data_IF_276217988172
#
_entry.id   IF_276217988172
#
_cell.length_a   1.000
_cell.length_b   1.000
_cell.length_c   1.000
_cell.angle_alpha   90.00
_cell.angle_beta   90.00
_cell.angle_gamma   90.00
#
_symmetry.space_group_name_H-M   'P 1'
#
loop_
_entity.id
_entity.type
_entity.pdbx_description
1 polymer ?
#
# COMPACT_ATOMS: atom_id res chain seq x y z
N UNK A 1 32.35 -29.96 8.80
CA UNK A 1 33.76 -30.16 9.11
C UNK A 1 34.05 -31.96 9.26
N UNK A 2 33.56 -32.05 10.25
CA UNK A 2 33.02 -33.60 10.97
C UNK A 2 32.62 -34.82 9.58
N UNK A 3 32.01 -34.56 9.50
CA UNK A 3 31.06 -35.15 8.13
C UNK A 3 31.76 -35.39 7.20
N UNK A 4 32.41 -33.86 6.43
CA UNK A 4 33.23 -33.72 5.54
C UNK A 4 34.53 -34.62 5.02
N UNK A 5 35.45 -34.88 6.50
CA UNK A 5 36.19 -35.37 7.24
C UNK A 5 35.77 -37.03 7.01
N UNK A 6 34.91 -37.38 7.32
CA UNK A 6 34.14 -38.80 7.66
C UNK A 6 34.29 -39.12 5.96
N UNK A 7 33.65 -38.41 5.18
CA UNK A 7 33.55 -38.33 4.14
C UNK A 7 34.72 -38.94 2.90
N UNK A 8 35.71 -38.10 3.35
CA UNK A 8 36.80 -38.37 2.74
C UNK A 8 37.55 -39.64 3.35
N UNK A 9 37.77 -39.55 4.69
CA UNK A 9 38.00 -41.55 4.73
C UNK A 9 37.25 -42.12 4.23
N UNK A 10 36.11 -42.19 4.01
CA UNK A 10 35.07 -43.11 3.53
C UNK A 10 35.77 -43.05 2.24
N UNK A 11 35.83 -42.10 1.24
CA UNK A 11 36.54 -42.22 -0.05
C UNK A 11 37.45 -43.01 -0.08
N UNK A 12 38.97 -42.74 0.68
CA UNK A 12 39.88 -43.57 1.32
C UNK A 12 39.77 -44.63 1.21
N UNK A 13 38.35 -45.30 2.29
CA UNK A 13 38.09 -46.98 2.12
C UNK A 13 37.46 -47.91 0.76
N UNK A 14 37.35 -46.76 -0.38
CA UNK A 14 36.57 -46.96 -1.75
C UNK A 14 35.05 -47.22 -1.71
N UNK A 15 34.68 -46.95 -0.21
CA UNK A 15 33.43 -46.30 0.00
C UNK A 15 32.65 -45.70 -0.49
N UNK A 16 32.70 -45.43 -1.79
CA UNK A 16 32.12 -44.29 -2.54
C UNK A 16 30.43 -43.86 -2.00
N UNK A 17 29.87 -44.77 -2.08
CA UNK A 17 28.51 -45.03 -2.01
C UNK A 17 27.88 -44.14 -0.23
N UNK A 18 28.83 -44.24 0.41
CA UNK A 18 28.43 -44.01 1.98
C UNK A 18 29.04 -42.67 2.32
N UNK A 19 30.56 -42.67 1.42
CA UNK A 19 30.76 -40.90 1.00
C UNK A 19 29.99 -40.33 0.69
N UNK A 20 29.05 -40.51 -0.66
CA UNK A 20 27.99 -39.89 -1.07
C UNK A 20 26.99 -39.70 -0.43
N UNK A 21 26.16 -40.90 0.70
CA UNK A 21 25.29 -40.39 1.22
C UNK A 21 25.80 -39.52 2.89
N UNK A 22 26.19 -39.71 3.04
CA UNK A 22 27.09 -38.61 3.96
C UNK A 22 27.61 -37.34 4.09
N UNK A 23 27.90 -37.14 2.49
CA UNK A 23 27.72 -35.60 1.80
C UNK A 23 26.39 -34.80 1.52
N UNK A 24 25.58 -35.80 0.98
CA UNK A 24 24.22 -35.85 0.94
C UNK A 24 23.71 -34.96 1.88
N UNK A 25 23.71 -35.95 3.33
CA UNK A 25 22.75 -35.97 4.46
C UNK A 25 23.10 -34.49 5.08
N UNK A 26 24.58 -33.58 4.65
CA UNK A 26 24.46 -32.23 4.98
C UNK A 26 24.59 -31.15 3.58
N UNK A 27 23.97 -31.72 2.94
CA UNK A 27 23.12 -30.95 1.48
C UNK A 27 24.69 -30.63 0.48
N UNK A 28 25.62 -31.58 0.62
CA UNK A 28 26.76 -30.85 -0.21
C UNK A 28 26.61 -31.59 -0.95
N UNK A 29 25.78 -31.61 -2.42
CA UNK A 29 25.14 -32.41 -3.36
C UNK A 29 26.17 -32.50 -4.52
N UNK A 30 27.26 -31.65 -4.49
CA UNK A 30 28.32 -31.52 -5.85
C UNK A 30 29.50 -32.42 -4.88
N UNK A 31 29.86 -32.09 -3.97
CA UNK A 31 30.90 -33.25 -3.15
C UNK A 31 30.23 -34.81 -3.35
N UNK A 32 28.59 -34.91 -2.98
CA UNK A 32 28.11 -36.23 -3.28
C UNK A 32 28.17 -36.93 -4.24
N UNK A 33 27.75 -36.11 -5.07
CA UNK A 33 27.98 -36.21 -7.22
C UNK A 33 29.62 -36.95 -7.55
N UNK A 34 30.19 -35.79 -6.98
CA UNK A 34 31.60 -36.09 -6.95
C UNK A 34 32.19 -37.28 -6.53
N UNK A 35 31.74 -37.50 -4.85
CA UNK A 35 31.96 -38.89 -4.61
C UNK A 35 31.29 -39.95 -5.64
N UNK A 36 30.56 -39.96 -5.81
CA UNK A 36 29.22 -41.35 -6.74
C UNK A 36 30.14 -41.32 -7.61
N UNK A 37 30.55 -40.58 -8.80
CA UNK A 37 30.98 -40.51 -9.98
C UNK A 37 32.69 -41.38 -9.55
N UNK A 38 33.70 -41.03 -8.48
CA UNK A 38 34.53 -42.12 -8.33
C UNK A 38 34.44 -43.34 -8.13
N UNK A 39 33.16 -43.64 -7.45
CA UNK A 39 32.74 -45.45 -7.73
C UNK A 39 32.22 -45.69 -8.92
N UNK A 40 31.73 -45.22 -9.66
CA UNK A 40 30.43 -45.35 -11.13
C UNK A 40 29.44 -45.56 -10.89
N UNK A 41 29.25 -44.67 -9.66
CA UNK A 41 27.55 -44.91 -9.79
C UNK A 41 27.13 -44.02 -10.19
N UNK A 42 26.90 -44.01 -11.29
CA UNK A 42 26.53 -42.90 -12.29
C UNK A 42 24.77 -42.43 -12.09
N UNK A 43 24.17 -43.56 -12.14
CA UNK A 43 22.56 -42.83 -11.39
C UNK A 43 22.51 -41.99 -9.83
N UNK A 44 22.89 -42.58 -9.28
CA UNK A 44 23.69 -41.47 -7.84
C UNK A 44 24.12 -39.92 -8.30
N UNK A 45 25.00 -40.02 -9.36
CA UNK A 45 25.85 -38.75 -9.22
C UNK A 45 24.91 -38.23 -10.34
N UNK A 46 23.95 -38.45 -10.47
CA UNK A 46 23.00 -37.44 -11.57
C UNK A 46 21.77 -37.33 -10.76
N UNK A 47 21.70 -37.91 -9.80
CA UNK A 47 20.66 -37.68 -9.19
C UNK A 47 21.03 -36.61 -7.84
N UNK A 48 22.06 -36.69 -7.40
CA UNK A 48 23.11 -35.68 -6.72
C UNK A 48 22.93 -34.45 -7.19
N UNK A 49 23.84 -34.25 -8.99
CA UNK A 49 23.49 -33.05 -9.54
C UNK A 49 22.57 -32.25 -9.97
N UNK A 50 20.82 -33.30 -9.83
CA UNK A 50 19.85 -32.23 -10.00
C UNK A 50 19.63 -32.15 -9.09
N UNK A 51 20.11 -32.66 -7.48
CA UNK A 51 20.02 -31.54 -6.33
C UNK A 51 20.15 -30.34 -6.10
N UNK A 52 21.17 -30.27 -7.06
CA UNK A 52 22.41 -29.23 -6.97
C UNK A 52 21.72 -28.70 -7.47
N UNK A 53 21.71 -28.44 -9.19
CA UNK A 53 20.58 -27.77 -9.86
C UNK A 53 19.69 -27.11 -8.91
N UNK A 54 19.03 -28.29 -8.53
CA UNK A 54 17.69 -27.44 -8.25
C UNK A 54 17.81 -26.45 -6.49
N UNK A 55 18.73 -26.54 -5.89
CA UNK A 55 19.00 -25.64 -5.16
C UNK A 55 19.77 -24.25 -5.10
N UNK A 56 20.58 -24.24 -6.43
CA UNK A 56 21.52 -23.33 -7.06
C UNK A 56 20.37 -22.44 -7.61
N UNK A 57 19.60 -23.10 -8.84
CA UNK A 57 18.00 -22.66 -9.23
C UNK A 57 17.16 -21.64 -8.02
N UNK A 58 16.76 -22.52 -6.56
CA UNK A 58 16.15 -21.83 -5.80
C UNK A 58 16.97 -20.82 -5.11
N UNK A 59 18.00 -21.28 -4.78
CA UNK A 59 18.98 -20.06 -4.25
C UNK A 59 19.13 -18.29 -5.35
N UNK A 60 19.37 -18.63 -6.32
CA UNK A 60 19.31 -17.78 -7.25
C UNK A 60 17.84 -17.03 -7.53
N UNK A 61 17.05 -17.94 -7.34
CA UNK A 61 15.58 -17.50 -7.81
C UNK A 61 15.09 -16.16 -6.38
N UNK A 62 15.44 -17.08 -5.11
CA UNK A 62 15.24 -16.10 -3.99
C UNK A 62 16.14 -14.98 -3.87
N UNK A 63 17.58 -14.77 -4.51
CA UNK A 63 17.99 -13.68 -4.38
C UNK A 63 17.56 -12.63 -5.41
N UNK A 64 16.87 -13.03 -6.56
CA UNK A 64 16.47 -12.37 -7.94
C UNK A 64 15.01 -11.91 -7.07
N UNK A 65 14.37 -12.91 -6.32
CA UNK A 65 13.26 -12.00 -5.93
C UNK A 65 13.36 -10.94 -4.75
N UNK A 66 14.38 -11.16 -3.59
CA UNK A 66 14.36 -10.42 -2.77
C UNK A 66 15.20 -8.77 -3.70
N UNK A 67 16.02 -8.75 -4.48
CA UNK A 67 16.85 -7.65 -4.92
C UNK A 67 15.29 -7.01 -5.59
N UNK A 68 14.59 -7.83 -6.90
CA UNK A 68 13.33 -6.89 -7.29
C UNK A 68 12.85 -6.19 -6.52
N UNK A 69 12.34 -6.75 -5.36
CA UNK A 69 11.59 -6.58 -4.36
C UNK A 69 11.53 -5.22 -3.40
N UNK A 70 13.45 -4.91 -3.36
CA UNK A 70 13.72 -4.09 -3.15
C UNK A 70 13.83 -2.62 -3.98
N UNK A 71 14.00 -3.06 -5.37
CA UNK A 71 13.95 -2.44 -5.90
C UNK A 71 12.49 -1.36 -6.14
N UNK A 72 11.49 -2.50 -6.53
CA UNK A 72 9.87 -2.32 -6.42
C UNK A 72 9.56 -1.17 -5.22
N UNK A 73 10.00 -1.28 -3.95
CA UNK A 73 10.12 -0.55 -3.09
C UNK A 73 10.31 0.49 -3.02
N UNK A 74 11.50 1.07 -3.40
CA UNK A 74 12.37 2.18 -3.67
C UNK A 74 11.62 2.47 -4.94
N UNK A 75 11.17 1.91 -5.94
CA UNK A 75 10.41 3.30 -6.42
C UNK A 75 8.79 3.21 -6.64
N UNK A 76 8.50 2.71 -5.52
CA UNK A 76 7.11 2.78 -5.18
C UNK A 76 5.93 1.81 -5.65
N UNK A 77 6.87 0.92 -6.18
CA UNK A 77 5.61 0.01 -6.82
C UNK A 77 5.38 -1.57 -5.97
N UNK A 78 4.15 -1.02 -5.16
CA UNK A 78 3.87 -1.76 -3.78
C UNK A 78 3.79 -2.96 -4.13
N UNK A 79 2.47 -3.38 -4.73
CA UNK A 79 1.99 -4.60 -5.42
C UNK A 79 3.17 -5.66 -6.17
N UNK A 80 4.21 -5.00 -7.20
CA UNK A 80 5.30 -5.78 -7.42
C UNK A 80 5.51 -6.25 -6.38
N UNK A 81 6.64 -5.28 -5.68
CA UNK A 81 7.64 -5.82 -4.35
C UNK A 81 6.54 -7.17 -4.01
N UNK A 82 5.31 -7.02 -3.45
CA UNK A 82 4.53 -7.83 -2.82
C UNK A 82 4.40 -9.47 -3.59
N UNK A 83 4.41 -9.19 -4.74
CA UNK A 83 4.64 -10.10 -5.34
C UNK A 83 6.13 -10.87 -5.45
N UNK A 84 7.05 -10.00 -5.49
CA UNK A 84 8.26 -10.55 -5.51
C UNK A 84 8.67 -10.94 -3.86
N UNK A 85 8.01 -10.54 -2.49
CA UNK A 85 8.24 -10.85 -1.56
C UNK A 85 7.65 -12.66 -1.57
N UNK A 86 6.29 -12.79 -2.71
CA UNK A 86 6.05 -13.88 -2.28
C UNK A 86 6.59 -14.92 -3.48
N UNK A 87 7.32 -14.12 -3.96
CA UNK A 87 8.15 -15.27 -4.85
C UNK A 87 9.82 -15.65 -3.82
N UNK A 88 9.77 -14.93 -3.23
CA UNK A 88 11.07 -15.03 -2.20
C UNK A 88 10.40 -15.71 -0.91
N UNK A 89 9.40 -16.12 -0.26
CA UNK A 89 9.01 -17.02 0.57
C UNK A 89 8.72 -18.31 -0.43
N UNK A 90 8.39 -18.33 -1.34
CA UNK A 90 8.23 -19.74 -2.28
C UNK A 90 9.91 -20.32 -2.39
N UNK A 91 10.89 -19.42 -2.92
CA UNK A 91 11.92 -19.90 -3.17
C UNK A 91 13.18 -20.20 -2.02
N UNK A 92 12.71 -19.69 -0.73
CA UNK A 92 13.99 -19.80 0.23
C UNK A 92 13.59 -21.35 1.34
N UNK A 93 14.55 -21.00 1.20
CA UNK A 93 14.81 -22.39 2.41
C UNK A 93 14.89 -22.01 3.87
N UNK A 94 14.46 -20.61 3.90
CA UNK A 94 14.49 -20.28 5.89
C UNK A 94 13.53 -18.86 4.94
N UNK A 95 12.44 -19.11 5.31
CA UNK A 95 11.71 -17.97 4.43
C UNK A 95 11.37 -16.60 5.90
N UNK A 96 11.67 -16.87 7.12
CA UNK A 96 10.94 -16.30 8.57
C UNK A 96 10.89 -15.18 7.89
N UNK A 97 12.48 -14.60 7.40
CA UNK A 97 12.60 -12.71 7.32
C UNK A 97 11.73 -12.34 6.19
N UNK A 98 11.64 -12.94 5.22
CA UNK A 98 10.46 -12.72 3.88
C UNK A 98 9.14 -12.54 4.34
N UNK A 99 8.81 -13.48 5.50
CA UNK A 99 7.10 -13.63 5.82
C UNK A 99 7.04 -12.59 6.82
N UNK A 100 7.90 -11.98 7.44
CA UNK A 100 7.93 -10.86 8.14
C UNK A 100 7.59 -9.52 7.72
N UNK A 101 8.58 -9.23 6.43
CA UNK A 101 8.30 -8.06 5.45
C UNK A 101 6.93 -8.33 4.74
N UNK A 102 6.50 -9.28 4.21
CA UNK A 102 5.40 -9.75 3.80
C UNK A 102 4.47 -8.73 4.55
N UNK A 103 3.98 -10.01 5.53
CA UNK A 103 3.33 -9.19 6.85
C UNK A 103 3.19 -7.54 7.45
N UNK A 104 3.99 -6.95 6.86
CA UNK A 104 4.88 -5.83 7.48
C UNK A 104 4.06 -5.05 6.24
N UNK A 105 4.12 -5.22 5.01
CA UNK A 105 3.79 -4.61 3.91
C UNK A 105 2.57 -4.29 3.53
N UNK A 106 2.24 -5.87 4.04
CA UNK A 106 0.29 -5.89 4.01
C UNK A 106 -0.39 -5.17 4.98
N UNK A 107 0.58 -4.87 5.94
CA UNK A 107 -0.50 -4.04 7.14
C UNK A 107 -0.53 -2.26 6.90
N UNK A 108 0.46 -2.28 6.17
CA UNK A 108 1.26 -0.99 5.50
C UNK A 108 -0.13 -0.62 3.99
N UNK A 109 -0.02 -1.48 3.27
CA UNK A 109 -0.93 -1.51 2.02
C UNK A 109 -2.38 -0.53 2.24
N UNK A 110 -2.72 0.26 1.66
CA UNK A 110 -3.83 0.68 1.12
C UNK A 110 -5.07 0.44 0.42
N UNK A 111 -5.68 -0.23 0.70
CA UNK A 111 -7.04 -0.98 -0.01
C UNK A 111 -8.35 -0.25 0.03
N UNK A 112 -8.62 0.65 0.69
CA UNK A 112 -9.68 0.41 1.19
C UNK A 112 -10.36 1.91 -0.59
N UNK A 113 -9.70 2.64 -0.81
CA UNK A 113 -9.44 3.49 -1.88
C UNK A 113 -9.83 4.57 -0.98
N UNK A 114 -9.14 4.95 0.25
CA UNK A 114 -8.63 5.98 0.90
C UNK A 114 -7.36 6.35 1.29
N UNK A 115 -7.03 7.51 1.50
CA UNK A 115 -5.53 8.10 1.49
C UNK A 115 -5.69 9.20 2.86
N UNK A 116 -4.98 9.59 3.77
CA UNK A 116 -4.81 10.45 4.40
C UNK A 116 -3.55 11.11 4.40
N UNK A 117 -3.39 12.34 4.29
CA UNK A 117 -2.83 13.29 3.83
C UNK A 117 -2.31 14.24 4.69
N UNK A 118 -1.23 13.70 5.65
CA UNK A 118 -0.72 14.45 6.89
C UNK A 118 0.02 15.98 6.99
N UNK A 119 -0.17 16.42 7.18
CA UNK A 119 0.83 18.32 6.62
C UNK A 119 1.15 18.05 7.68
N UNK A 120 2.34 19.04 8.24
CA UNK A 120 2.63 18.96 9.29
C UNK A 120 2.53 20.38 9.62
N UNK A 121 1.57 20.87 10.68
CA UNK A 121 0.74 22.25 10.83
C UNK A 121 -0.33 23.21 9.85
N UNK A 122 -0.58 22.09 8.90
CA UNK A 122 -1.42 22.20 8.24
C UNK A 122 -2.73 21.43 8.24
N UNK A 123 -4.15 21.73 7.85
CA UNK A 123 -5.39 20.73 8.32
C UNK A 123 -5.09 19.57 7.52
N UNK A 124 -5.76 18.37 8.01
CA UNK A 124 -5.60 17.29 7.24
C UNK A 124 -6.44 16.83 5.88
N UNK A 125 -5.88 16.49 4.73
CA UNK A 125 -6.47 16.31 3.51
C UNK A 125 -6.53 14.29 3.50
N UNK A 126 -8.23 14.68 3.25
CA UNK A 126 -8.33 13.25 2.59
C UNK A 126 -8.61 12.91 1.32
N UNK A 127 -8.35 11.88 0.95
CA UNK A 127 -8.17 11.24 -0.68
C UNK A 127 -9.27 10.13 -0.80
N UNK A 128 -10.29 9.96 -1.37
CA UNK A 128 -11.60 8.85 -1.50
C UNK A 128 -11.76 8.60 -2.89
N UNK A 129 -11.89 7.00 -3.39
CA UNK A 129 -12.44 6.43 -4.38
C UNK A 129 -13.56 5.36 -4.27
N UNK A 130 -14.83 6.03 -3.38
CA UNK A 130 -15.44 4.91 -2.70
C UNK A 130 -16.95 5.66 -3.33
N UNK A 131 -18.03 4.50 -3.22
CA UNK A 131 -19.49 5.17 -3.80
C UNK A 131 -20.27 5.55 -2.52
N UNK A 132 -19.43 5.75 -1.52
CA UNK A 132 -20.52 6.04 -0.28
C UNK A 132 -19.47 6.86 0.33
N UNK A 133 -19.33 8.15 1.03
CA UNK A 133 -18.97 8.86 2.51
C UNK A 133 -19.50 9.28 3.30
N UNK A 134 -18.97 8.33 4.09
CA UNK A 134 -19.98 8.73 5.67
C UNK A 134 -18.78 10.21 6.42
N UNK A 135 -19.61 11.18 6.93
CA UNK A 135 -19.54 12.41 7.98
C UNK A 135 -19.55 12.34 9.13
N UNK A 136 -19.12 12.24 9.96
CA UNK A 136 -19.14 12.10 11.63
C UNK A 136 -18.21 12.57 12.22
N UNK A 137 -18.52 12.25 13.88
CA UNK A 137 -17.83 12.94 14.85
C UNK A 137 -16.60 11.24 14.99
N UNK A 138 -16.81 10.28 14.43
CA UNK A 138 -16.59 8.88 14.65
C UNK A 138 -15.10 8.79 14.17
N UNK A 139 -14.22 8.35 14.35
CA UNK A 139 -12.83 8.06 13.48
C UNK A 139 -12.61 7.22 12.21
N UNK A 140 -14.13 6.47 12.33
CA UNK A 140 -13.86 5.66 11.61
C UNK A 140 -15.26 5.74 10.53
N UNK A 141 -15.31 7.46 10.32
CA UNK A 141 -15.68 8.48 9.23
C UNK A 141 -15.09 8.51 7.92
N UNK A 142 -15.20 8.83 6.53
CA UNK A 142 -14.44 8.95 5.60
C UNK A 142 -14.09 10.43 6.04
N UNK A 143 -14.92 11.48 6.22
CA UNK A 143 -14.53 12.82 6.81
C UNK A 143 -14.96 12.80 8.65
N UNK A 144 -13.94 12.73 9.00
CA UNK A 144 -13.99 12.74 10.76
C UNK A 144 -14.03 14.15 11.19
N UNK A 145 -15.10 14.73 11.72
CA UNK A 145 -15.36 16.35 12.30
C UNK A 145 -15.78 16.05 13.99
N UNK A 146 -14.70 16.55 14.39
CA UNK A 146 -14.52 16.81 16.41
C UNK A 146 -15.03 17.51 16.47
N UNK A 147 -16.38 17.90 16.25
CA UNK A 147 -17.66 18.92 16.72
C UNK A 147 -18.29 18.64 17.96
N UNK A 148 -18.75 19.12 18.38
CA UNK A 148 -19.52 18.41 19.48
C UNK A 148 -21.35 18.55 19.14
N UNK A 149 -21.47 19.35 18.22
CA UNK A 149 -22.83 19.34 17.87
C UNK A 149 -23.21 18.12 16.42
N UNK A 150 -21.58 17.32 16.31
CA UNK A 150 -22.11 16.30 15.01
C UNK A 150 -22.11 14.92 16.06
N UNK A 151 -22.99 14.19 15.23
CA UNK A 151 -23.17 12.75 15.35
C UNK A 151 -22.21 11.69 15.16
N UNK A 152 -22.01 10.25 15.53
CA UNK A 152 -21.19 9.56 15.41
C UNK A 152 -20.95 9.41 13.61
N UNK A 153 -22.04 8.81 13.27
CA UNK A 153 -22.43 9.20 11.47
C UNK A 153 -23.31 9.99 11.96
N UNK A 154 -23.12 11.12 10.72
CA UNK A 154 -24.49 12.43 10.58
C UNK A 154 -24.66 12.20 9.40
N UNK A 155 -23.53 12.16 8.31
CA UNK A 155 -24.47 12.05 6.86
C UNK A 155 -23.80 11.25 6.23
N UNK A 156 -24.57 11.09 4.92
CA UNK A 156 -23.72 10.45 4.33
C UNK A 156 -23.74 11.09 2.50
N UNK A 157 -22.84 10.90 1.95
CA UNK A 157 -22.82 11.54 0.44
C UNK A 157 -22.31 10.26 -0.18
N UNK A 158 -23.42 9.83 -1.35
CA UNK A 158 -23.54 8.73 -1.90
C UNK A 158 -22.87 8.86 -3.56
N UNK A 159 -22.12 8.78 -4.07
CA UNK A 159 -22.13 8.92 -5.67
C UNK A 159 -22.62 7.66 -6.38
N UNK A 160 -23.87 8.50 -7.10
CA UNK A 160 -24.09 7.73 -8.04
C UNK A 160 -23.42 7.92 -9.70
N UNK A 161 -24.17 7.05 -10.67
CA UNK A 161 -23.85 7.20 -12.05
C UNK A 161 -23.34 8.87 -12.30
N UNK A 162 -24.81 9.76 -12.09
CA UNK A 162 -24.61 10.98 -12.88
C UNK A 162 -24.45 12.14 -11.72
N UNK A 163 -24.22 11.66 -10.26
CA UNK A 163 -24.00 12.78 -9.09
C UNK A 163 -24.03 12.59 -7.73
N UNK A 164 -23.24 13.55 -6.88
CA UNK A 164 -22.82 12.85 -5.48
C UNK A 164 -24.42 13.66 -4.68
N UNK A 165 -24.98 12.73 -3.85
CA UNK A 165 -26.03 13.28 -2.84
C UNK A 165 -25.89 13.35 -2.10
N UNK A 166 -26.39 14.28 -1.08
CA UNK A 166 -26.18 14.07 0.57
C UNK A 166 -27.55 13.43 0.90
N UNK A 167 -27.41 12.76 2.04
CA UNK A 167 -28.64 12.31 2.89
C UNK A 167 -27.53 13.04 4.69
N UNK A 168 -28.96 13.05 5.53
CA UNK A 168 -28.86 12.92 6.80
C UNK A 168 -28.65 11.40 7.35
N UNK A 169 -28.16 10.54 8.64
CA UNK A 169 -28.38 9.34 8.91
C UNK A 169 -29.02 9.76 9.99
N UNK A 170 -30.27 10.50 10.47
CA UNK A 170 -30.84 10.48 11.59
C UNK A 170 -30.00 11.07 12.56
N UNK A 171 -29.50 12.15 12.46
CA UNK A 171 -28.43 12.86 12.99
C UNK A 171 -29.26 13.61 14.12
N UNK A 172 -28.87 13.74 15.78
CA UNK A 172 -29.72 14.81 16.84
C UNK A 172 -29.78 15.55 16.26
N UNK A 173 -28.64 16.64 15.42
CA UNK A 173 -29.10 18.26 15.63
C UNK A 173 -29.61 18.40 13.84
N UNK A 174 -29.72 17.65 13.04
CA UNK A 174 -30.28 17.28 11.69
C UNK A 174 -28.76 17.88 10.80
N UNK A 175 -29.25 17.54 9.29
CA UNK A 175 -28.38 18.27 8.75
C UNK A 175 -29.11 19.42 7.82
N UNK A 176 -28.38 20.21 7.30
CA UNK A 176 -28.81 21.74 6.56
C UNK A 176 -27.75 21.78 5.45
N UNK A 177 -28.98 22.42 4.41
CA UNK A 177 -28.34 22.73 2.71
C UNK A 177 -28.90 24.45 2.72
N UNK A 178 -28.20 25.33 3.04
CA UNK A 178 -28.20 26.50 2.63
C UNK A 178 -28.93 27.02 3.49
N UNK A 179 -28.68 26.65 4.94
CA UNK A 179 -29.79 27.24 6.06
C UNK A 179 -31.08 26.67 6.16
N UNK A 180 -31.34 25.82 5.40
CA UNK A 180 -32.69 24.91 5.36
C UNK A 180 -32.76 23.53 5.72
N UNK A 181 -33.38 22.97 6.67
CA UNK A 181 -33.12 21.79 6.90
C UNK A 181 -33.15 20.64 5.73
N UNK A 182 -32.67 19.70 5.72
CA UNK A 182 -32.60 18.28 4.61
C UNK A 182 -33.61 17.63 4.54
N UNK A 183 -34.38 17.59 3.45
CA UNK A 183 -35.46 16.70 3.99
C UNK A 183 -34.73 15.60 2.99
N UNK A 184 -35.04 13.89 3.29
CA UNK A 184 -34.69 13.07 2.42
C UNK A 184 -33.50 13.14 1.47
N UNK A 185 -32.73 13.08 0.25
CA UNK A 185 -31.83 12.97 -0.39
C UNK A 185 -31.85 14.46 -1.21
N UNK A 186 -31.14 15.05 -1.10
CA UNK A 186 -30.44 15.80 -2.10
C UNK A 186 -29.09 15.58 -2.59
N UNK A 187 -29.19 16.03 -4.30
CA UNK A 187 -28.25 15.66 -5.15
C UNK A 187 -27.25 17.31 -4.72
N UNK A 188 -25.58 17.40 -4.73
CA UNK A 188 -25.31 18.03 -4.64
C UNK A 188 -24.64 18.91 -6.17
N UNK A 189 -25.20 19.94 -6.53
CA UNK A 189 -24.26 20.78 -7.98
C UNK A 189 -23.74 21.64 -7.58
N UNK A 190 -22.71 21.83 -8.82
CA UNK A 190 -21.66 23.06 -8.39
C UNK A 190 -21.45 23.34 -7.45
N UNK A 191 -21.36 24.45 -6.78
CA UNK A 191 -20.82 24.75 -5.48
C UNK A 191 -21.74 25.07 -4.04
N UNK A 192 -21.52 25.16 -3.29
CA UNK A 192 -22.40 24.93 -2.10
C UNK A 192 -21.98 24.71 -0.71
N UNK A 193 -22.98 25.24 0.54
CA UNK A 193 -22.82 25.01 1.37
C UNK A 193 -23.64 24.20 2.39
N UNK A 194 -23.35 23.34 2.96
CA UNK A 194 -24.31 22.19 3.98
C UNK A 194 -23.89 22.83 5.42
N UNK A 195 -24.53 21.89 7.12
CA UNK A 195 -24.58 22.37 8.09
C UNK A 195 -24.52 21.01 8.22
N UNK A 196 -23.53 20.33 9.57
CA UNK A 196 -23.80 19.07 10.50
C UNK A 196 -24.20 19.74 11.88
N UNK A 197 -25.24 19.91 12.18
CA UNK A 197 -25.83 20.78 12.95
C UNK A 197 -25.18 21.95 12.99
N UNK A 198 -25.31 22.50 14.19
CA UNK A 198 -25.30 24.43 14.54
C UNK A 198 -23.75 24.87 14.18
N UNK A 199 -22.83 23.88 14.95
CA UNK A 199 -21.51 24.39 14.49
C UNK A 199 -20.72 23.92 13.66
N UNK A 200 -21.19 23.17 12.94
CA UNK A 200 -19.99 22.54 12.21
C UNK A 200 -20.71 22.56 10.34
N UNK A 201 -20.11 23.46 9.26
CA UNK A 201 -20.51 24.13 8.15
C UNK A 201 -19.68 23.01 7.45
N UNK A 202 -19.57 22.34 6.07
CA UNK A 202 -18.68 21.96 5.08
C UNK A 202 -19.28 22.97 3.88
N UNK A 203 -18.05 23.38 2.90
CA UNK A 203 -18.16 23.94 1.86
C UNK A 203 -18.05 22.85 1.08
N UNK A 204 -18.61 23.08 -0.23
CA UNK A 204 -18.64 21.83 -1.43
C UNK A 204 -18.59 22.06 -2.42
N UNK A 205 -17.69 21.75 -3.79
CA UNK A 205 -17.71 22.36 -4.78
C UNK A 205 -17.59 21.08 -5.97
N UNK A 206 -17.92 21.09 -7.04
CA UNK A 206 -17.83 19.69 -8.56
C UNK A 206 -17.05 20.70 -9.33
N UNK A 207 -15.81 19.67 -9.50
CA UNK A 207 -15.02 20.16 -10.09
C UNK A 207 -14.15 18.84 -11.18
N UNK A 208 -14.77 18.73 -12.23
CA UNK A 208 -14.24 17.71 -13.06
C UNK A 208 -14.53 16.49 -12.91
N UNK A 209 -15.93 16.22 -12.08
CA UNK A 209 -16.23 15.10 -11.39
C UNK A 209 -16.07 14.38 -10.21
N UNK A 210 -15.19 15.23 -9.48
CA UNK A 210 -14.76 14.91 -8.37
C UNK A 210 -15.88 15.84 -7.33
N UNK A 211 -15.61 15.48 -5.89
CA UNK A 211 -16.33 16.28 -5.48
C UNK A 211 -15.44 16.57 -4.04
N UNK A 212 -15.38 18.07 -4.00
CA UNK A 212 -14.38 18.53 -3.14
C UNK A 212 -15.44 19.15 -1.79
N UNK A 213 -14.62 18.94 -0.16
CA UNK A 213 -15.26 19.16 0.95
C UNK A 213 -14.56 20.23 1.85
N UNK A 214 -14.92 21.08 1.77
CA UNK A 214 -14.32 21.88 3.12
C UNK A 214 -15.00 22.05 3.89
N UNK A 215 -14.20 21.59 5.44
CA UNK A 215 -14.65 22.05 6.87
C UNK A 215 -14.56 23.31 7.05
N UNK A 216 -15.44 24.16 6.64
CA UNK A 216 -15.51 26.14 7.11
C UNK A 216 -15.68 26.51 8.54
N UNK A 217 -16.19 25.55 9.36
CA UNK A 217 -15.71 26.21 10.78
C UNK A 217 -15.69 24.89 11.32
N UNK A 218 -15.37 25.36 13.00
CA UNK A 218 -15.66 24.31 14.15
C UNK A 218 -14.00 23.83 14.30
N UNK A 219 -13.40 22.95 15.23
CA UNK A 219 -11.96 22.61 15.64
C UNK A 219 -11.44 22.10 14.61
N UNK A 220 -12.03 21.87 13.40
CA UNK A 220 -11.37 20.72 12.56
C UNK A 220 -11.33 22.21 11.02
N UNK A 221 -11.58 23.40 10.95
CA UNK A 221 -11.76 23.86 10.37
C UNK A 221 -10.51 23.89 8.98
N UNK A 222 -10.78 24.03 7.89
CA UNK A 222 -9.63 23.24 6.82
C UNK A 222 -9.04 22.28 6.38
N UNK A 223 -9.64 21.36 7.06
CA UNK A 223 -9.87 19.57 6.97
C UNK A 223 -10.59 19.94 5.68
N UNK A 224 -9.90 19.15 4.58
CA UNK A 224 -10.54 18.87 3.27
C UNK A 224 -10.65 17.17 2.85
N UNK A 225 -12.00 16.83 2.21
CA UNK A 225 -12.11 15.81 1.33
C UNK A 225 -12.26 16.07 -0.07
N UNK A 226 -11.52 15.17 -1.15
CA UNK A 226 -11.37 15.15 -2.55
C UNK A 226 -12.19 13.77 -2.44
N UNK A 227 -13.01 13.41 -3.62
CA UNK A 227 -13.72 12.39 -3.76
C UNK A 227 -14.11 12.51 -5.14
N UNK A 228 -13.77 10.93 -5.80
CA UNK A 228 -14.16 10.81 -7.05
C UNK A 228 -13.85 9.47 -7.29
N UNK A 229 -14.00 8.52 -8.59
CA UNK A 229 -14.16 7.44 -9.20
C UNK A 229 -12.95 6.72 -9.03
N UNK A 230 -12.80 5.30 -8.84
CA UNK A 230 -11.18 4.94 -9.62
C UNK A 230 -11.26 4.64 -10.52
N UNK A 231 -9.82 4.83 -10.84
CA UNK A 231 -9.08 5.70 -11.70
C UNK A 231 -9.35 6.73 -12.53
N UNK A 232 -10.16 7.48 -11.76
CA UNK A 232 -10.20 9.36 -12.38
C UNK A 232 -9.08 9.98 -11.60
N UNK A 233 -7.89 10.87 -12.32
CA UNK A 233 -7.44 11.61 -12.07
C UNK A 233 -7.80 12.78 -11.08
N UNK A 234 -7.55 12.62 -9.50
CA UNK A 234 -8.05 13.88 -8.78
C UNK A 234 -6.92 14.33 -8.27
N UNK A 235 -7.13 15.69 -8.48
CA UNK A 235 -6.03 17.15 -8.49
C UNK A 235 -6.56 17.91 -7.29
N UNK A 236 -5.17 17.97 -6.42
CA UNK A 236 -5.22 18.06 -4.98
C UNK A 236 -5.06 19.54 -5.18
N UNK A 237 -4.84 20.18 -6.40
CA UNK A 237 -3.91 21.39 -6.14
C UNK A 237 -5.11 22.50 -5.21
N UNK A 238 -6.73 22.45 -6.01
CA UNK A 238 -7.48 23.47 -5.25
C UNK A 238 -7.15 23.22 -3.72
N UNK A 239 -7.57 22.41 -3.35
CA UNK A 239 -6.96 22.04 -1.74
C UNK A 239 -5.38 22.06 -1.37
N UNK A 240 -4.81 23.33 -1.75
CA UNK A 240 -3.60 23.51 -1.35
C UNK A 240 -2.66 22.64 -1.59
N UNK A 241 -2.26 21.29 -2.34
CA UNK A 241 -1.11 20.77 -2.49
C UNK A 241 -1.19 20.19 -4.01
N UNK A 242 -0.06 20.71 -4.57
CA UNK A 242 -0.22 20.48 -5.91
C UNK A 242 0.20 19.75 -6.60
N UNK A 243 -0.21 18.18 -6.02
CA UNK A 243 -0.05 16.70 -6.37
C UNK A 243 -1.06 16.25 -6.92
N UNK A 244 -1.34 14.93 -7.73
CA UNK A 244 -2.73 14.65 -7.94
C UNK A 244 -2.42 12.99 -7.63
N UNK A 245 -3.47 12.25 -7.62
CA UNK A 245 -4.25 10.97 -6.93
C UNK A 245 -4.86 10.11 -7.88
N UNK A 246 -4.49 9.43 -8.20
CA UNK A 246 -5.42 7.56 -8.93
C UNK A 246 -5.52 6.77 -8.43
N UNK A 247 -6.89 6.36 -8.15
CA UNK A 247 -6.93 4.62 -6.96
C UNK A 247 -7.00 4.14 -8.20
N UNK A 248 -6.50 2.56 -7.65
CA UNK A 248 -6.53 1.28 -9.24
C UNK A 248 -7.25 0.70 -7.95
N UNK A 249 -8.55 -0.10 -8.44
CA UNK A 249 -8.41 -1.36 -7.23
C UNK A 249 -8.60 -0.75 -5.77
N UNK A 250 -8.92 0.85 -5.45
CA UNK A 250 -8.43 0.96 -4.16
C UNK A 250 -7.06 1.40 -3.65
N UNK A 251 -5.75 1.40 -4.61
CA UNK A 251 -4.77 1.59 -4.16
C UNK A 251 -4.41 3.19 -4.56
N UNK A 252 -3.95 3.88 -3.69
CA UNK A 252 -3.61 5.24 -4.13
C UNK A 252 -2.34 5.51 -4.62
N UNK A 253 -2.07 6.02 -6.16
CA UNK A 253 -0.90 6.27 -6.81
C UNK A 253 -0.82 7.78 -6.96
N UNK A 254 -0.20 8.34 -6.37
CA UNK A 254 0.22 9.67 -6.61
C UNK A 254 1.30 10.12 -7.54
N UNK A 255 0.84 10.67 -8.40
CA UNK A 255 1.36 11.68 -9.77
C UNK A 255 1.62 13.02 -9.09
N UNK A 256 3.13 13.48 -9.71
CA UNK A 256 3.41 14.55 -9.70
C UNK A 256 2.89 15.95 -9.61
N UNK A 257 1.49 15.68 -10.48
CA UNK A 257 0.37 17.21 -10.78
C UNK A 257 1.13 18.39 -11.21
N UNK A 258 0.88 19.62 -10.32
CA UNK A 258 1.64 20.64 -10.69
C UNK A 258 2.86 20.69 -10.08
N UNK A 259 3.57 20.08 -8.85
CA UNK A 259 4.73 20.39 -8.27
C UNK A 259 5.62 20.40 -8.82
N UNK A 260 6.65 21.41 -8.33
CA UNK A 260 7.85 21.26 -9.28
C UNK A 260 8.83 20.84 -7.90
N UNK A 261 9.04 20.21 -7.25
CA UNK A 261 9.69 19.12 -6.38
C UNK A 261 9.10 18.34 -5.45
N UNK A 262 9.11 16.89 -5.70
CA UNK A 262 8.68 15.78 -4.69
C UNK A 262 9.73 14.98 -4.44
N UNK A 263 9.91 15.06 -3.44
CA UNK A 263 10.52 14.04 -3.02
C UNK A 263 9.80 12.49 -2.11
N UNK A 264 9.99 11.65 -2.71
CA UNK A 264 9.34 9.95 -2.17
C UNK A 264 10.54 9.21 -1.59
N UNK A 265 10.16 9.13 0.31
CA UNK A 265 10.97 8.57 1.21
C UNK A 265 12.69 8.62 1.04
N UNK A 266 12.98 9.87 0.72
CA UNK A 266 14.46 10.39 0.41
C UNK A 266 14.99 10.49 -1.04
N UNK A 267 13.93 9.90 -1.86
CA UNK A 267 14.56 10.09 -3.28
C UNK A 267 13.50 11.17 -3.82
N UNK A 268 13.88 11.57 -4.73
CA UNK A 268 13.16 12.67 -6.00
C UNK A 268 12.20 11.85 -6.99
N UNK A 269 11.10 12.24 -6.56
CA UNK A 269 10.10 11.37 -7.69
C UNK A 269 10.37 12.07 -9.13
N UNK A 270 10.25 11.25 -9.91
CA UNK A 270 9.93 11.67 -11.21
C UNK A 270 8.39 12.11 -12.09
N UNK A 271 8.46 11.75 -13.31
CA UNK A 271 6.84 12.06 -13.92
C UNK A 271 5.99 10.53 -13.50
N UNK A 272 6.80 9.51 -12.93
CA UNK A 272 6.33 8.44 -12.52
C UNK A 272 5.41 8.19 -11.15
N UNK A 273 4.32 7.84 -11.33
CA UNK A 273 3.51 7.57 -9.98
C UNK A 273 3.87 6.56 -9.13
N UNK A 274 3.66 6.85 -7.66
CA UNK A 274 4.08 5.74 -6.52
C UNK A 274 3.24 5.60 -5.85
N UNK A 275 2.84 4.27 -5.46
CA UNK A 275 1.95 3.56 -4.92
C UNK A 275 2.03 3.59 -3.45
N UNK A 276 1.50 4.46 -2.65
CA UNK A 276 0.93 5.03 -1.10
C UNK A 276 0.93 3.72 -0.48
N UNK A 277 1.91 3.68 0.75
CA UNK A 277 1.00 2.85 1.37
C UNK A 277 1.24 3.78 3.26
N UNK A 278 0.66 3.43 4.10
CA UNK A 278 0.90 3.97 5.28
C UNK A 278 2.32 4.21 5.83
N UNK A 279 2.67 5.31 6.33
CA UNK A 279 4.08 5.51 6.86
C UNK A 279 4.99 5.89 5.94
N UNK A 280 4.45 5.95 4.72
CA UNK A 280 5.72 6.51 3.18
C UNK A 280 5.69 8.29 3.59
N UNK A 281 6.98 8.87 2.98
CA UNK A 281 7.09 10.49 3.64
C UNK A 281 7.26 10.85 2.29
N UNK A 282 6.22 11.96 1.85
CA UNK A 282 6.57 12.83 0.82
C UNK A 282 6.98 14.57 1.31
N UNK A 283 8.12 15.46 0.46
CA UNK A 283 7.75 16.41 1.03
C UNK A 283 7.62 16.84 -0.68
N UNK A 284 6.57 18.05 -0.34
CA UNK A 284 5.99 18.26 -2.08
C UNK A 284 6.42 19.87 -1.86
N UNK A 285 7.13 20.44 -2.98
CA UNK A 285 7.21 22.01 -2.78
C UNK A 285 7.53 22.57 -1.48
N UNK A 286 8.30 22.00 -0.57
CA UNK A 286 8.92 22.13 0.93
C UNK A 286 7.73 21.65 1.98
N UNK A 287 6.03 20.93 1.55
CA UNK A 287 5.27 20.91 2.33
C UNK A 287 6.24 19.25 3.06
N UNK A 288 6.44 18.88 4.20
CA UNK A 288 6.54 17.45 4.66
C UNK A 288 4.76 17.10 4.55
N UNK A 289 4.80 15.59 4.41
CA UNK A 289 3.40 14.74 4.44
C UNK A 289 3.59 13.43 4.94
N UNK A 290 2.84 13.17 5.94
CA UNK A 290 3.09 11.96 6.71
C UNK A 290 1.70 11.28 5.93
N UNK A 291 2.07 9.79 5.12
CA UNK A 291 0.78 9.16 4.33
C UNK A 291 -0.23 8.21 5.88
N UNK A 292 -1.59 8.30 6.06
CA UNK A 292 -1.89 7.64 7.19
C UNK A 292 -2.69 6.32 6.44
#
# INVERSE_FOLDING_TARGET
>A
TKVREAADLLVVGEDHYAAGEALEAIGDHLAAANAYSAGGLVEKMEQALSKDDAANDRARSEADAFANYETAMRVGRRDEARTELVRAVGAASVAGEYRRKLDQLDTSLLTAGKVELKRRGKPLIVVCAAPKLVLGRDALCDLTLRAGGVSRQHAEIERTADAFHLRDLDSRNGTTVSGLPLAGRVPLAGTGKFGLGDECSIEFELANGALILRCASSLDRGVALLAGDDGQRLDLAPIGLPVDVVFKSGRPLLGRGAAKQIVFNDEPLGEVRVQLIRGDRLVVDGDEIDIG
#
